data_IF_849221370478
#
_entry.id   IF_849221370478
#
_cell.length_a   1.000
_cell.length_b   1.000
_cell.length_c   1.000
_cell.angle_alpha   90.00
_cell.angle_beta   90.00
_cell.angle_gamma   90.00
#
_symmetry.space_group_name_H-M   'P 1'
#
loop_
_entity.id
_entity.type
_entity.pdbx_description
1 polymer ?
#
# COMPACT_ATOMS: atom_id res chain seq x y z
N UNK A 1 2.54 18.04 -10.58
CA UNK A 1 3.16 17.02 -11.71
C UNK A 1 4.71 17.79 -11.79
N UNK A 2 4.70 18.83 -13.07
CA UNK A 2 6.30 19.05 -13.14
C UNK A 2 6.97 19.67 -12.33
N UNK A 3 6.49 20.39 -11.68
CA UNK A 3 7.64 21.10 -10.37
C UNK A 3 8.27 20.18 -9.62
N UNK A 4 7.56 18.83 -9.02
CA UNK A 4 7.81 17.49 -8.87
C UNK A 4 8.61 16.96 -8.75
N UNK A 5 8.67 16.57 -10.35
CA UNK A 5 9.91 16.20 -10.89
C UNK A 5 11.01 16.63 -11.20
N UNK A 6 10.94 17.86 -11.35
CA UNK A 6 12.08 19.05 -11.69
C UNK A 6 12.76 19.01 -10.58
N UNK A 7 12.30 19.08 -9.36
CA UNK A 7 12.85 19.14 -7.61
C UNK A 7 12.78 17.82 -7.15
N UNK A 8 13.00 16.76 -7.80
CA UNK A 8 13.49 15.58 -7.31
C UNK A 8 14.43 15.57 -6.83
N UNK A 9 15.05 15.31 -5.38
CA UNK A 9 16.49 14.91 -4.86
C UNK A 9 16.60 13.58 -5.84
N UNK A 10 18.39 13.96 -5.54
CA UNK A 10 19.13 12.81 -6.35
C UNK A 10 18.86 11.49 -5.92
N UNK A 11 18.53 10.45 -6.47
CA UNK A 11 18.53 8.93 -5.74
C UNK A 11 16.84 8.69 -5.14
N UNK A 12 15.90 9.51 -5.73
CA UNK A 12 14.63 9.61 -5.28
C UNK A 12 13.55 9.10 -6.26
N UNK A 13 12.57 8.35 -6.34
CA UNK A 13 11.56 7.71 -7.04
C UNK A 13 10.43 8.78 -6.81
N UNK A 14 9.35 8.87 -7.82
CA UNK A 14 7.88 9.07 -7.62
C UNK A 14 7.21 8.00 -7.23
N UNK A 15 6.41 8.29 -6.51
CA UNK A 15 5.34 6.79 -6.05
C UNK A 15 4.17 7.79 -6.13
N UNK A 16 3.00 7.19 -6.40
CA UNK A 16 1.29 7.64 -6.52
C UNK A 16 1.02 6.33 -4.96
N UNK A 17 0.58 7.57 -3.99
CA UNK A 17 0.34 6.42 -2.47
C UNK A 17 -0.43 7.48 -2.02
N UNK A 18 -1.62 6.28 -1.53
CA UNK A 18 -2.39 6.55 -0.53
C UNK A 18 -2.29 6.44 0.85
N UNK A 19 -2.06 7.61 1.58
CA UNK A 19 -2.40 7.56 2.87
C UNK A 19 -3.35 7.72 4.02
N UNK A 20 -3.54 6.60 4.42
CA UNK A 20 -4.89 6.92 5.40
C UNK A 20 -4.04 6.70 6.80
N UNK A 21 -4.45 7.90 7.56
CA UNK A 21 -4.31 8.45 9.18
C UNK A 21 -5.12 8.62 9.90
N UNK A 22 -4.84 8.93 11.54
CA UNK A 22 -5.61 9.22 12.31
C UNK A 22 -6.03 8.11 12.97
N UNK A 23 -7.37 8.77 13.52
CA UNK A 23 -7.83 7.76 14.53
C UNK A 23 -8.93 6.49 13.90
N UNK A 24 -8.36 5.38 13.46
CA UNK A 24 -9.17 4.82 12.60
C UNK A 24 -10.15 3.90 13.32
N UNK A 25 -10.38 3.57 14.60
CA UNK A 25 -11.25 3.45 15.29
C UNK A 25 -12.67 4.46 15.15
N UNK A 26 -12.43 5.56 14.69
CA UNK A 26 -13.82 6.31 15.06
C UNK A 26 -14.74 6.47 13.37
N UNK A 27 -15.67 6.74 13.32
CA UNK A 27 -16.46 7.05 12.04
C UNK A 27 -15.43 7.37 10.89
N UNK A 28 -14.37 8.26 10.91
CA UNK A 28 -13.58 8.89 9.72
C UNK A 28 -12.09 9.25 10.21
N UNK A 29 -11.73 8.51 9.39
CA UNK A 29 -10.10 8.60 8.96
C UNK A 29 -9.95 9.79 8.23
N UNK A 30 -8.72 10.41 7.55
CA UNK A 30 -7.96 11.34 6.76
C UNK A 30 -7.02 10.28 5.83
N UNK A 31 -7.97 10.51 4.65
CA UNK A 31 -7.52 9.55 3.15
C UNK A 31 -7.57 10.84 2.31
N UNK A 32 -5.38 10.54 1.69
CA UNK A 32 -4.84 11.72 0.99
C UNK A 32 -4.63 10.49 -0.20
N UNK A 33 -4.65 10.74 -1.20
CA UNK A 33 -3.93 10.31 -2.39
C UNK A 33 -3.05 11.14 -3.29
N UNK A 34 -1.89 11.01 -3.24
CA UNK A 34 -0.67 11.93 -3.91
C UNK A 34 0.70 11.46 -4.52
N UNK A 35 1.32 12.00 -5.34
CA UNK A 35 2.19 11.58 -6.00
C UNK A 35 3.43 12.39 -5.13
N UNK A 36 3.98 11.08 -4.70
CA UNK A 36 5.65 11.65 -3.23
C UNK A 36 6.82 11.32 -4.31
N UNK A 37 7.47 11.91 -3.82
CA UNK A 37 9.12 11.40 -3.96
C UNK A 37 9.90 10.92 -2.82
N UNK A 38 10.22 9.82 -3.13
CA UNK A 38 10.53 8.68 -1.91
C UNK A 38 11.90 7.95 -2.53
N UNK A 39 12.79 8.13 -1.50
CA UNK A 39 14.09 7.64 -1.54
C UNK A 39 14.32 6.47 -2.41
N UNK A 40 14.65 5.88 -2.84
CA UNK A 40 14.73 4.23 -4.32
C UNK A 40 15.24 3.73 -3.60
N UNK A 41 15.31 3.53 -2.17
CA UNK A 41 15.97 2.84 -1.45
C UNK A 41 14.96 1.82 -0.35
N UNK A 42 14.37 2.99 -0.08
CA UNK A 42 13.14 2.56 0.67
C UNK A 42 12.44 1.59 0.02
N UNK A 43 11.46 1.08 1.33
CA UNK A 43 10.32 -0.47 0.57
C UNK A 43 9.28 0.33 -0.12
N UNK A 44 8.80 1.21 -0.24
CA UNK A 44 8.04 1.97 -1.35
C UNK A 44 9.05 1.98 -2.62
N UNK A 45 9.74 2.82 -2.39
CA UNK A 45 10.66 3.17 -3.40
C UNK A 45 11.58 1.62 -4.44
N UNK A 46 11.38 0.64 -3.90
CA UNK A 46 12.19 -0.64 -4.66
C UNK A 46 10.62 -1.48 -5.16
N UNK A 47 9.96 -1.00 -4.91
CA UNK A 47 8.04 -1.62 -6.33
C UNK A 47 8.66 -1.83 -6.89
N UNK A 48 8.38 -3.03 -7.94
CA UNK A 48 8.48 -3.00 -8.89
C UNK A 48 7.38 -3.92 -9.89
N UNK A 49 7.26 -3.64 -11.19
CA UNK A 49 6.39 -3.62 -12.24
C UNK A 49 4.93 -3.53 -11.65
N UNK A 50 4.01 -4.56 -11.25
CA UNK A 50 2.58 -3.91 -10.70
C UNK A 50 2.18 -5.00 -9.47
N UNK A 51 3.37 -5.06 -8.48
CA UNK A 51 3.44 -5.06 -7.32
C UNK A 51 2.73 -4.36 -6.85
N UNK A 52 2.17 -4.58 -5.80
CA UNK A 52 1.59 -3.78 -4.99
C UNK A 52 2.08 -3.85 -3.56
N UNK A 53 2.15 -2.56 -2.73
CA UNK A 53 2.75 -2.89 -1.06
C UNK A 53 1.54 -1.92 -0.54
N UNK A 54 1.74 -2.21 0.99
CA UNK A 54 1.03 -1.53 1.73
C UNK A 54 2.11 -1.48 3.19
N UNK A 55 2.66 -0.51 3.49
CA UNK A 55 2.94 0.08 4.98
C UNK A 55 1.83 0.34 5.78
N UNK A 56 1.96 -0.52 6.75
CA UNK A 56 0.49 -0.26 8.52
C UNK A 56 1.46 0.01 9.37
N UNK A 57 1.21 1.30 9.73
CA UNK A 57 1.87 1.68 11.08
C UNK A 57 0.67 1.38 11.91
N UNK A 58 1.40 1.45 13.18
CA UNK A 58 0.20 0.95 14.61
C UNK A 58 1.34 1.58 15.72
N UNK A 59 0.79 1.57 16.88
CA UNK A 59 0.86 2.08 17.98
C UNK A 59 2.19 1.02 18.77
N UNK A 60 1.79 -0.18 18.68
CA UNK A 60 2.60 -1.41 19.08
C UNK A 60 3.53 -1.73 18.64
N UNK A 61 3.72 -1.08 16.72
CA UNK A 61 5.06 -1.22 16.21
C UNK A 61 5.72 0.11 15.71
N UNK A 62 5.45 1.20 16.29
CA UNK A 62 5.79 2.31 15.80
C UNK A 62 6.46 2.45 14.54
N UNK A 63 7.77 3.13 14.31
CA UNK A 63 8.17 3.75 13.19
C UNK A 63 9.04 2.02 12.30
N UNK A 64 8.43 1.22 12.97
CA UNK A 64 8.12 0.34 12.01
C UNK A 64 7.62 -0.33 11.67
N UNK A 65 6.76 -0.69 9.89
CA UNK A 65 5.75 -0.79 9.68
C UNK A 65 5.54 -2.54 9.35
N UNK A 66 4.13 -2.68 9.70
CA UNK A 66 4.14 -3.95 8.87
C UNK A 66 3.94 -4.10 7.54
N UNK A 67 4.74 -4.74 6.61
CA UNK A 67 4.83 -4.35 5.02
C UNK A 67 4.23 -5.68 4.85
N UNK A 68 2.91 -5.65 3.81
CA UNK A 68 2.92 -6.56 2.64
C UNK A 68 2.91 -6.00 1.37
N UNK A 69 3.81 -7.06 0.65
CA UNK A 69 3.95 -6.88 -0.71
C UNK A 69 3.57 -8.01 -1.83
N UNK A 70 2.97 -7.78 -2.75
CA UNK A 70 3.10 -9.19 -3.51
C UNK A 70 2.39 -8.67 -5.00
N UNK A 71 1.87 -9.15 -6.00
CA UNK A 71 1.55 -9.09 -7.24
C UNK A 71 -0.18 -8.32 -6.80
N UNK A 72 -0.13 -6.82 -7.16
CA UNK A 72 -1.94 -6.14 -6.89
C UNK A 72 -2.48 -6.31 -7.88
N UNK A 73 -2.22 -6.70 -8.97
CA UNK A 73 -3.04 -7.52 -10.06
C UNK A 73 -2.63 -8.88 -11.17
N UNK A 74 -3.76 -9.09 -11.69
CA UNK A 74 -3.73 -10.12 -12.16
C UNK A 74 -4.65 -11.28 -12.50
N UNK A 75 -4.75 -12.12 -13.24
CA UNK A 75 -6.26 -12.92 -13.50
C UNK A 75 -6.06 -13.72 -12.23
N UNK A 76 -4.99 -14.65 -12.14
CA UNK A 76 -4.59 -15.73 -11.65
C UNK A 76 -4.73 -15.42 -9.65
N UNK A 77 -4.38 -13.73 -9.68
CA UNK A 77 -3.94 -13.85 -7.89
C UNK A 77 -5.12 -13.27 -7.75
N UNK A 78 -6.21 -12.43 -8.75
CA UNK A 78 -7.54 -11.65 -8.25
C UNK A 78 -8.09 -13.12 -7.98
N UNK A 79 -8.45 -14.20 -8.86
CA UNK A 79 -9.00 -15.33 -8.56
C UNK A 79 -9.07 -16.06 -7.56
N UNK A 80 -7.37 -16.00 -7.29
CA UNK A 80 -6.96 -16.90 -6.12
C UNK A 80 -7.86 -16.18 -4.51
N UNK A 81 -7.69 -14.67 -4.58
CA UNK A 81 -8.30 -14.00 -3.53
C UNK A 81 -9.75 -14.15 -3.74
N UNK A 82 -10.86 -13.71 -4.64
CA UNK A 82 -11.86 -14.68 -4.45
C UNK A 82 -12.51 -15.64 -4.01
N UNK A 83 -11.78 -17.14 -4.79
CA UNK A 83 -11.89 -18.03 -3.87
C UNK A 83 -11.23 -18.85 -2.72
N UNK A 84 -10.42 -18.06 -2.18
CA UNK A 84 -10.88 -17.53 -0.64
C UNK A 84 -11.40 -17.43 0.64
N UNK A 85 -12.10 -16.03 -0.23
CA UNK A 85 -13.39 -15.80 0.55
C UNK A 85 -14.56 -16.08 0.27
N UNK A 86 -14.73 -17.65 -0.77
CA UNK A 86 -15.30 -18.49 -1.19
C UNK A 86 -15.24 -19.73 0.17
N UNK A 87 -14.29 -20.00 0.08
CA UNK A 87 -14.13 -21.20 1.35
C UNK A 87 -14.46 -20.28 2.74
N UNK A 88 -13.66 -19.17 2.90
CA UNK A 88 -14.49 -18.70 3.70
C UNK A 88 -15.49 -18.37 4.74
N UNK A 89 -16.40 -17.80 3.21
CA UNK A 89 -17.68 -17.83 3.72
C UNK A 89 -18.39 -19.55 3.79
N UNK A 90 -18.25 -20.34 3.31
CA UNK A 90 -18.79 -21.39 3.18
C UNK A 90 -18.47 -22.54 4.86
N UNK A 91 -17.51 -22.07 5.20
CA UNK A 91 -17.10 -21.96 6.57
C UNK A 91 -18.05 -21.31 7.87
N UNK A 92 -18.34 -20.42 7.73
CA UNK A 92 -19.70 -19.95 8.26
C UNK A 92 -20.75 -19.72 8.36
N UNK A 93 -21.19 -20.53 7.10
CA UNK A 93 -22.72 -21.44 6.85
C UNK A 93 -22.99 -22.36 7.00
N UNK A 94 -22.06 -23.24 7.65
CA UNK A 94 -22.40 -24.24 7.99
C UNK A 94 -22.06 -24.61 9.96
#
# INVERSE_FOLDING_TARGET
FQKIKDNQKQGHVLRYVGDLSGDLSKDKGHLEVKLVSIPGDSTLGQIKGSDAIFEIFTESYGEQPIVIQGAGAGAQVTARGVFGDILRLSKHIN
#
